data_IF_864412759437
#
_entry.id   IF_864412759437
#
_cell.length_a   1.000
_cell.length_b   1.000
_cell.length_c   1.000
_cell.angle_alpha   90.00
_cell.angle_beta   90.00
_cell.angle_gamma   90.00
#
_symmetry.space_group_name_H-M   'P 1'
#
loop_
_entity.id
_entity.type
_entity.pdbx_description
1 polymer ?
#
# COMPACT_ATOMS: atom_id res chain seq x y z
N UNK A 1 12.64 9.89 -29.79
CA UNK A 1 11.61 10.03 -28.84
C UNK A 1 9.95 9.50 -29.55
N UNK A 2 9.30 8.25 -29.14
CA UNK A 2 8.50 8.21 -29.00
C UNK A 2 7.19 8.58 -27.94
N UNK A 3 6.37 9.79 -28.14
CA UNK A 3 5.39 9.97 -27.40
C UNK A 3 4.61 8.94 -27.32
N UNK A 4 4.32 8.50 -26.30
CA UNK A 4 2.80 7.38 -25.98
C UNK A 4 3.29 6.42 -25.46
N UNK A 5 4.21 5.59 -26.13
CA UNK A 5 4.44 3.92 -26.05
C UNK A 5 4.95 3.74 -24.71
N UNK A 6 4.80 3.03 -23.74
CA UNK A 6 4.66 2.43 -22.93
C UNK A 6 5.57 1.35 -23.04
N UNK A 7 6.87 1.23 -22.42
CA UNK A 7 7.37 0.17 -22.16
C UNK A 7 8.10 -0.66 -20.79
N UNK A 8 8.20 -2.22 -21.10
CA UNK A 8 8.88 -2.68 -19.55
C UNK A 8 10.01 -2.31 -19.22
N UNK A 9 10.95 -1.94 -18.12
CA UNK A 9 12.05 -1.44 -18.29
C UNK A 9 12.67 -2.75 -18.14
N UNK A 10 13.77 -2.66 -19.03
CA UNK A 10 14.69 -3.44 -18.98
C UNK A 10 15.59 -4.21 -18.20
N UNK A 11 16.02 -5.30 -17.80
CA UNK A 11 16.94 -5.62 -17.35
C UNK A 11 18.04 -5.11 -16.70
N UNK A 12 18.41 -3.94 -17.81
CA UNK A 12 19.72 -3.67 -17.75
C UNK A 12 19.74 -1.63 -17.25
N UNK A 13 18.04 -1.36 -16.89
CA UNK A 13 18.06 -0.24 -16.19
C UNK A 13 18.57 -0.51 -14.75
N UNK A 14 19.58 0.31 -14.55
CA UNK A 14 20.14 0.27 -12.85
C UNK A 14 19.40 1.27 -12.55
N UNK A 15 18.24 0.67 -11.63
CA UNK A 15 17.24 1.62 -10.46
C UNK A 15 18.10 1.61 -9.05
N UNK A 16 17.87 2.68 -8.67
CA UNK A 16 18.25 3.16 -7.16
C UNK A 16 17.83 2.26 -6.03
N UNK A 17 18.43 1.87 -5.14
CA UNK A 17 18.54 0.80 -4.35
C UNK A 17 16.73 1.34 -3.29
N UNK A 18 16.20 2.61 -3.35
CA UNK A 18 15.49 2.78 -2.62
C UNK A 18 14.13 2.39 -3.40
N UNK A 19 14.02 2.73 -4.79
CA UNK A 19 13.18 1.93 -5.98
C UNK A 19 12.69 0.22 -5.88
N UNK A 20 14.15 -0.35 -5.97
CA UNK A 20 14.26 -1.50 -5.71
C UNK A 20 13.27 -2.05 -4.40
N UNK A 21 13.74 -1.19 -3.31
CA UNK A 21 13.33 -1.76 -1.99
C UNK A 21 11.22 -1.42 -1.73
N UNK A 22 11.57 0.02 -2.37
CA UNK A 22 9.61 -0.12 -2.91
C UNK A 22 9.34 -1.20 -3.48
N UNK A 23 9.94 -1.62 -4.44
CA UNK A 23 9.14 -2.01 -5.62
C UNK A 23 8.91 -3.72 -4.77
N UNK A 24 10.20 -4.38 -3.72
CA UNK A 24 9.85 -5.51 -2.69
C UNK A 24 8.96 -5.52 -2.00
N UNK A 25 8.55 -4.01 -1.45
CA UNK A 25 7.68 -3.58 0.02
C UNK A 25 6.26 -3.61 -0.78
N UNK A 26 6.25 -3.44 -2.16
CA UNK A 26 4.87 -3.73 -3.08
C UNK A 26 4.08 -4.72 -3.00
N UNK A 27 5.24 -5.53 -3.16
CA UNK A 27 5.15 -6.85 -3.49
C UNK A 27 4.59 -7.61 -2.25
N UNK A 28 5.09 -7.69 -1.20
CA UNK A 28 5.13 -8.05 0.15
C UNK A 28 3.51 -7.25 0.30
N UNK A 29 3.46 -6.04 0.38
CA UNK A 29 1.98 -5.54 0.73
C UNK A 29 0.75 -6.68 -0.37
N UNK A 30 0.96 -6.86 -1.73
CA UNK A 30 -0.04 -7.86 -2.09
C UNK A 30 -0.17 -8.78 -1.65
N UNK A 31 0.91 -9.72 -1.24
CA UNK A 31 0.84 -11.09 -0.58
C UNK A 31 0.31 -11.00 1.01
N UNK A 32 0.42 -10.26 1.64
CA UNK A 32 0.10 -9.99 3.08
C UNK A 32 -1.66 -9.84 2.71
N UNK A 33 -1.70 -8.59 1.94
CA UNK A 33 -3.28 -8.21 1.32
C UNK A 33 -3.57 -9.31 1.14
N UNK A 34 -3.62 -10.72 0.13
CA UNK A 34 -3.99 -10.81 0.03
C UNK A 34 -4.54 -12.76 1.11
N UNK A 35 -3.44 -12.79 1.76
CA UNK A 35 -3.84 -13.72 3.02
C UNK A 35 -5.01 -13.26 3.98
N UNK A 36 -4.71 -11.80 3.92
CA UNK A 36 -6.04 -10.90 5.00
C UNK A 36 -7.14 -11.13 4.07
N UNK A 37 -7.49 -11.13 2.91
CA UNK A 37 -8.67 -11.31 2.56
C UNK A 37 -8.96 -12.59 2.63
N UNK A 38 -8.18 -13.29 2.73
CA UNK A 38 -8.46 -14.88 2.78
C UNK A 38 -8.95 -15.08 4.35
N UNK A 39 -7.80 -14.69 4.84
CA UNK A 39 -8.45 -14.86 6.68
C UNK A 39 -9.77 -14.19 6.87
N UNK A 40 -10.20 -12.93 6.64
CA UNK A 40 -11.37 -12.22 6.63
C UNK A 40 -12.86 -13.45 6.13
N UNK A 41 -12.41 -13.82 5.23
CA UNK A 41 -13.53 -15.13 4.53
C UNK A 41 -13.78 -16.29 5.10
N UNK A 42 -12.48 -16.29 5.19
CA UNK A 42 -12.48 -17.83 6.51
C UNK A 42 -13.17 -17.34 7.73
N UNK A 43 -13.19 -16.32 8.50
CA UNK A 43 -13.70 -15.81 9.87
C UNK A 43 -15.30 -15.64 9.99
N UNK A 44 -15.97 -15.06 8.32
CA UNK A 44 -16.78 -14.87 8.15
C UNK A 44 -17.83 -16.20 8.14
N UNK A 45 -17.24 -17.68 7.80
CA UNK A 45 -17.35 -18.89 7.96
C UNK A 45 -17.29 -19.66 8.51
N UNK A 46 -16.61 -18.61 10.05
CA UNK A 46 -16.22 -19.79 11.21
C UNK A 46 -17.44 -19.29 12.38
N UNK A 47 -17.66 -20.53 13.02
CA UNK A 47 -18.69 -20.38 14.00
C UNK A 47 -18.35 -19.69 15.27
N UNK A 48 -19.49 -18.62 15.57
CA UNK A 48 -19.04 -17.58 17.16
C UNK A 48 -18.09 -17.53 17.83
N UNK A 49 -17.91 -19.18 17.91
CA UNK A 49 -16.87 -19.59 19.56
C UNK A 49 -15.35 -19.24 19.34
N UNK A 50 -14.65 -19.07 17.74
CA UNK A 50 -13.65 -18.54 17.50
C UNK A 50 -13.10 -17.26 16.62
N UNK A 51 -14.34 -16.74 16.35
CA UNK A 51 -14.55 -15.66 15.54
C UNK A 51 -13.76 -14.55 16.38
N UNK A 52 -13.83 -14.16 17.55
CA UNK A 52 -13.29 -13.08 18.15
C UNK A 52 -11.28 -13.54 18.21
N UNK A 53 -10.69 -14.33 18.11
CA UNK A 53 -9.34 -14.42 17.55
C UNK A 53 -8.87 -14.09 16.80
N UNK A 54 -9.91 -14.40 15.58
CA UNK A 54 -9.34 -14.09 14.05
C UNK A 54 -9.49 -13.06 13.66
N UNK A 55 -10.58 -12.21 14.28
CA UNK A 55 -10.26 -10.97 14.06
C UNK A 55 -9.30 -9.97 14.12
N UNK A 56 -8.82 -10.41 15.64
CA UNK A 56 -7.38 -9.56 16.60
C UNK A 56 -6.48 -10.27 15.07
N UNK A 57 -6.27 -11.46 14.66
CA UNK A 57 -5.20 -11.61 13.86
C UNK A 57 -5.13 -11.25 12.55
N UNK A 58 -6.91 -10.78 12.21
CA UNK A 58 -6.90 -9.73 10.79
C UNK A 58 -6.61 -8.33 10.98
N UNK A 59 -6.95 -8.10 12.52
CA UNK A 59 -6.34 -6.58 12.32
C UNK A 59 -5.32 -6.24 12.29
N UNK A 60 -4.14 -7.17 13.12
CA UNK A 60 -2.47 -7.27 13.19
C UNK A 60 -2.15 -7.08 11.30
N UNK A 61 -2.52 -8.28 10.44
CA UNK A 61 -2.46 -8.54 9.31
C UNK A 61 -2.64 -6.94 8.74
N UNK A 62 -3.76 -6.51 8.88
CA UNK A 62 -3.80 -4.58 8.07
C UNK A 62 -3.41 -3.76 8.53
N UNK A 63 -2.37 -3.85 9.95
CA UNK A 63 -1.81 -2.74 10.36
C UNK A 63 -0.18 -3.25 9.92
N UNK A 64 0.24 -4.46 9.36
CA UNK A 64 1.32 -4.65 8.55
C UNK A 64 1.30 -4.15 7.12
N UNK A 65 -0.18 -4.24 6.70
CA UNK A 65 0.19 -4.20 5.27
C UNK A 65 0.03 -2.62 4.93
N UNK A 66 -0.84 -1.96 5.83
CA UNK A 66 -0.50 -0.22 5.93
C UNK A 66 0.71 -0.18 6.13
N UNK A 67 1.57 -0.52 7.11
CA UNK A 67 3.11 -0.31 7.34
C UNK A 67 3.81 -0.73 6.21
N UNK A 68 3.57 -1.59 5.77
CA UNK A 68 4.12 -1.99 3.67
C UNK A 68 4.06 -1.33 2.60
N UNK A 69 2.70 -0.64 2.82
CA UNK A 69 2.28 0.26 1.87
C UNK A 69 2.75 1.87 1.96
N UNK A 70 3.04 2.21 3.72
CA UNK A 70 3.41 3.74 3.65
C UNK A 70 4.76 3.40 3.31
N UNK A 71 5.46 2.86 3.53
CA UNK A 71 7.32 2.64 3.79
C UNK A 71 7.07 2.55 2.01
N UNK A 72 6.57 1.68 1.16
CA UNK A 72 6.59 1.58 0.08
C UNK A 72 6.49 3.28 -0.77
N UNK A 73 5.60 3.36 -0.46
CA UNK A 73 5.11 4.92 -0.98
C UNK A 73 6.36 6.08 -0.57
N UNK A 74 7.08 6.34 1.03
CA UNK A 74 8.36 6.94 1.29
C UNK A 74 9.47 6.48 0.37
N UNK A 75 10.16 5.26 -0.09
CA UNK A 75 10.99 5.07 -0.81
C UNK A 75 10.43 5.24 -2.01
N UNK A 76 9.29 5.73 -2.54
CA UNK A 76 9.27 6.10 -3.57
C UNK A 76 9.05 7.47 -4.17
N UNK A 77 8.88 8.38 -2.60
CA UNK A 77 9.39 9.41 -3.26
C UNK A 77 10.27 10.22 -2.39
N UNK A 78 11.28 9.10 -1.36
CA UNK A 78 12.60 9.49 -1.39
C UNK A 78 13.54 8.63 -2.68
N UNK A 79 12.99 8.10 -3.67
CA UNK A 79 14.08 7.83 -4.81
C UNK A 79 14.40 9.12 -5.73
N UNK A 80 15.45 8.51 -6.32
CA UNK A 80 16.08 9.50 -7.09
C UNK A 80 15.21 10.10 -8.26
N UNK A 81 14.72 8.57 -8.73
CA UNK A 81 13.63 8.91 -9.79
C UNK A 81 12.63 9.87 -9.68
N UNK A 82 12.34 10.16 -8.77
CA UNK A 82 11.32 11.42 -8.64
C UNK A 82 11.79 12.46 -7.81
N UNK A 83 13.21 12.91 -7.69
CA UNK A 83 14.03 14.05 -7.56
C UNK A 83 13.64 15.39 -8.16
N UNK A 84 12.88 15.48 -9.47
CA UNK A 84 12.75 16.66 -10.27
C UNK A 84 11.47 17.33 -9.24
N UNK A 85 11.90 18.30 -8.38
CA UNK A 85 11.21 19.14 -7.48
C UNK A 85 9.64 19.14 -7.87
N UNK A 86 9.21 18.39 -7.12
CA UNK A 86 7.37 18.60 -6.28
C UNK A 86 6.58 20.04 -6.71
N UNK A 87 6.37 20.38 -7.77
CA UNK A 87 6.04 21.65 -8.14
C UNK A 87 3.94 20.89 -7.99
N UNK A 88 3.48 21.95 -7.04
CA UNK A 88 1.92 21.59 -7.71
C UNK A 88 1.27 22.84 -8.54
N UNK A 89 2.53 22.82 -9.17
CA UNK A 89 2.19 23.93 -10.59
C UNK A 89 2.25 23.18 -11.69
N UNK A 90 1.11 23.82 -12.43
CA UNK A 90 0.77 23.22 -13.98
C UNK A 90 1.91 24.71 -14.52
N UNK A 91 3.38 24.88 -14.98
CA UNK A 91 4.10 25.53 -15.26
C UNK A 91 5.12 24.78 -15.95
N UNK A 92 5.21 25.49 -17.77
CA UNK A 92 5.94 25.22 -18.35
C UNK A 92 7.27 25.02 -18.29
N UNK A 93 8.61 24.31 -17.81
CA UNK A 93 9.35 24.71 -17.45
C UNK A 93 10.13 23.43 -18.15
N UNK A 94 11.43 23.70 -18.75
CA UNK A 94 12.14 22.20 -19.32
C UNK A 94 13.01 21.38 -18.10
N UNK A 95 12.39 20.91 -17.46
CA UNK A 95 12.68 19.93 -16.52
C UNK A 95 11.37 18.83 -16.37
N UNK A 96 11.92 17.52 -15.77
CA UNK A 96 11.45 16.47 -16.16
C UNK A 96 10.70 16.62 -14.96
N UNK A 97 9.52 17.18 -14.02
CA UNK A 97 8.95 17.04 -13.13
C UNK A 97 8.32 16.08 -12.80
N UNK A 98 8.65 15.30 -11.75
CA UNK A 98 7.95 13.93 -10.86
C UNK A 98 6.18 14.18 -10.85
N UNK A 99 5.24 14.84 -11.73
CA UNK A 99 3.79 14.60 -11.22
C UNK A 99 3.49 13.65 -10.35
N UNK A 100 2.65 13.72 -9.12
CA UNK A 100 1.74 12.51 -8.79
C UNK A 100 1.09 11.64 -9.79
N UNK A 101 1.59 10.39 -9.88
CA UNK A 101 0.81 9.50 -10.53
C UNK A 101 -0.22 9.41 -9.66
N UNK A 102 -1.68 9.11 -10.82
CA UNK A 102 -2.78 8.46 -10.14
C UNK A 102 -2.46 7.28 -8.93
N UNK A 103 -1.78 6.54 -9.32
CA UNK A 103 -1.50 5.23 -9.02
C UNK A 103 -1.04 5.82 -6.91
N UNK A 104 -0.16 6.93 -7.31
CA UNK A 104 0.04 7.56 -5.95
C UNK A 104 -1.14 7.70 -4.89
N UNK A 105 -1.80 8.51 -5.70
CA UNK A 105 -2.68 8.66 -4.92
C UNK A 105 -3.75 7.66 -4.28
N UNK A 106 -4.17 6.92 -5.16
CA UNK A 106 -4.83 5.35 -5.08
C UNK A 106 -3.98 4.74 -3.94
N UNK A 107 -3.25 4.58 -4.23
CA UNK A 107 -2.06 3.78 -2.81
C UNK A 107 -1.93 4.54 -1.12
N UNK A 108 -1.99 6.10 -1.54
CA UNK A 108 -2.60 6.84 -0.22
C UNK A 108 -3.76 6.56 0.34
N UNK A 109 -4.80 6.64 -0.73
CA UNK A 109 -6.11 5.88 -0.44
C UNK A 109 -6.62 4.55 0.07
N UNK A 110 -5.64 3.88 -0.26
CA UNK A 110 -5.80 2.35 0.25
C UNK A 110 -4.85 2.40 1.60
N UNK A 111 -3.90 3.00 1.78
CA UNK A 111 -3.22 2.80 3.28
C UNK A 111 -4.55 2.92 3.87
N UNK A 112 -4.96 4.49 4.18
CA UNK A 112 -6.01 5.18 4.60
C UNK A 112 -6.87 3.95 5.13
N UNK A 113 -7.50 3.33 3.77
CA UNK A 113 -8.40 2.55 4.34
C UNK A 113 -8.15 1.15 5.30
N UNK A 114 -7.39 0.48 4.65
CA UNK A 114 -6.64 -0.62 5.58
C UNK A 114 -6.41 0.07 6.77
N UNK A 115 -6.12 0.79 7.18
CA UNK A 115 -5.76 1.11 8.43
C UNK A 115 -7.20 1.65 9.38
N UNK A 116 -7.86 2.05 8.71
CA UNK A 116 -8.98 2.17 9.57
C UNK A 116 -10.11 1.21 9.56
N UNK A 117 -9.83 -0.08 8.70
CA UNK A 117 -10.19 -1.10 8.59
C UNK A 117 -9.92 -2.15 9.66
N UNK A 118 -8.19 -1.96 10.14
CA UNK A 118 -7.73 -2.91 10.99
C UNK A 118 -7.50 -2.11 12.40
N UNK A 119 -8.45 -0.70 12.70
CA UNK A 119 -8.85 -0.59 13.84
C UNK A 119 -10.05 -0.59 14.30
N UNK A 120 -11.40 -1.32 13.35
CA UNK A 120 -12.39 -1.67 13.39
C UNK A 120 -12.58 -3.28 13.54
N UNK A 121 -11.43 -3.91 13.13
CA UNK A 121 -11.23 -4.88 13.64
C UNK A 121 -10.80 -5.63 14.84
N UNK A 122 -10.18 -4.68 15.42
CA UNK A 122 -10.08 -4.63 16.68
C UNK A 122 -10.97 -3.81 17.83
N UNK A 123 -12.17 -3.12 17.61
CA UNK A 123 -13.30 -2.74 18.34
C UNK A 123 -14.21 -3.29 18.17
N UNK A 124 -15.03 -4.05 16.60
CA UNK A 124 -15.70 -4.98 16.74
C UNK A 124 -15.88 -5.68 17.81
N UNK A 125 -14.91 -6.98 18.25
CA UNK A 125 -14.96 -8.03 18.93
C UNK A 125 -14.99 -7.49 19.98
N UNK A 126 -14.11 -5.94 20.77
CA UNK A 126 -14.44 -5.85 22.16
C UNK A 126 -16.22 -5.01 22.01
N UNK A 127 -16.64 -4.68 21.26
CA UNK A 127 -18.07 -3.87 21.83
C UNK A 127 -18.99 -5.52 21.68
N UNK A 128 -18.80 -6.60 21.12
CA UNK A 128 -19.83 -7.54 20.91
C UNK A 128 -19.63 -8.14 22.46
N UNK A 129 -18.37 -8.28 22.99
CA UNK A 129 -18.24 -8.44 24.28
C UNK A 129 -18.82 -7.98 26.05
N UNK A 130 -19.36 -6.81 25.69
CA UNK A 130 -19.72 -5.94 25.95
C UNK A 130 -21.36 -6.06 26.50
N UNK A 131 -21.82 -6.07 25.61
CA UNK A 131 -23.43 -6.46 25.21
C UNK A 131 -23.80 -7.76 25.38
#
# INVERSE_FOLDING_TARGET
AHEGSCYMYGTEVEFDEKFRLARMLGLATNIVGSICMISLWITICMKESQTMRYYYSVGVLLMITTLCEGLTLYFTFESDVCLAEWSFVVDNAIGHYCSMAIGTIFAIASTCAWFFSGILAFVVPAYDSLN
#
